data_IF_042732112643
#
_entry.id   IF_042732112643
#
_cell.length_a   1.000
_cell.length_b   1.000
_cell.length_c   1.000
_cell.angle_alpha   90.00
_cell.angle_beta   90.00
_cell.angle_gamma   90.00
#
_symmetry.space_group_name_H-M   'P 1'
#
loop_
_entity.id
_entity.type
_entity.pdbx_description
1 polymer ?
#
# COMPACT_ATOMS: atom_id res chain seq x y z
N UNK A 1 10.36 -17.45 38.75
CA UNK A 1 10.54 -17.39 36.73
C UNK A 1 9.54 -16.34 36.74
N UNK A 2 10.58 -14.94 36.71
CA UNK A 2 9.98 -13.60 36.84
C UNK A 2 9.45 -13.43 35.21
N UNK A 3 8.36 -13.30 35.05
CA UNK A 3 7.65 -13.00 33.35
C UNK A 3 8.32 -11.78 32.93
N UNK A 4 9.23 -11.77 31.73
CA UNK A 4 9.42 -10.39 31.24
C UNK A 4 8.41 -10.20 30.55
N UNK A 5 7.61 -9.12 30.58
CA UNK A 5 7.00 -9.01 28.92
C UNK A 5 7.12 -8.31 27.84
N UNK A 6 7.10 -8.78 26.58
CA UNK A 6 7.81 -8.52 25.30
C UNK A 6 7.53 -6.72 25.10
N UNK A 7 8.43 -6.30 24.84
CA UNK A 7 7.86 -4.41 24.79
C UNK A 7 7.04 -4.33 23.97
N UNK A 8 5.57 -3.62 24.35
CA UNK A 8 4.99 -2.99 24.06
C UNK A 8 5.91 -1.59 24.21
N UNK A 9 6.01 -1.03 22.57
CA UNK A 9 6.59 0.30 23.37
C UNK A 9 4.88 1.08 23.33
N UNK A 10 4.71 2.06 24.40
CA UNK A 10 3.88 3.12 24.34
C UNK A 10 3.93 3.54 23.31
N UNK A 11 3.19 4.39 22.31
CA UNK A 11 3.51 5.73 21.36
C UNK A 11 3.66 6.84 22.42
N UNK A 12 5.20 7.14 22.17
CA UNK A 12 5.28 8.22 23.11
C UNK A 12 4.56 9.34 22.76
N UNK A 13 4.76 10.66 23.65
CA UNK A 13 3.71 12.03 23.05
C UNK A 13 4.35 12.34 21.82
N UNK A 14 2.60 12.20 20.77
CA UNK A 14 2.85 12.04 19.66
C UNK A 14 2.98 13.59 19.22
N UNK A 15 4.32 14.12 18.14
CA UNK A 15 4.64 15.63 17.84
C UNK A 15 3.82 15.96 16.49
N UNK A 16 2.49 16.75 16.80
CA UNK A 16 1.71 16.97 15.13
C UNK A 16 2.86 18.01 15.00
N UNK A 17 4.10 18.77 14.80
CA UNK A 17 4.86 19.32 14.33
C UNK A 17 6.44 18.91 13.58
N UNK A 18 6.39 17.42 14.23
CA UNK A 18 7.39 16.70 13.82
C UNK A 18 7.53 16.67 12.30
N UNK A 19 8.93 17.00 11.76
CA UNK A 19 9.29 16.83 10.18
C UNK A 19 9.21 15.52 9.78
N UNK A 20 8.99 15.23 8.48
CA UNK A 20 8.77 13.59 7.87
C UNK A 20 9.95 13.16 7.70
N UNK A 21 10.07 12.40 8.92
CA UNK A 21 11.18 11.32 8.45
C UNK A 21 11.10 9.66 7.77
N UNK A 22 11.49 9.06 6.68
CA UNK A 22 11.18 8.06 5.74
C UNK A 22 11.44 7.06 7.32
N UNK A 23 11.00 5.98 7.02
CA UNK A 23 11.13 5.04 7.73
C UNK A 23 10.22 3.71 7.32
N UNK A 24 10.82 1.95 7.25
CA UNK A 24 9.86 1.14 6.96
C UNK A 24 8.85 0.86 7.48
N UNK A 25 7.88 1.47 8.13
CA UNK A 25 6.92 1.42 9.22
C UNK A 25 5.99 1.77 8.13
N UNK A 26 6.72 3.44 7.96
CA UNK A 26 5.65 4.46 7.45
C UNK A 26 5.71 4.24 5.63
N UNK A 27 6.77 3.21 5.07
CA UNK A 27 6.82 2.60 3.79
C UNK A 27 5.66 1.93 3.68
N UNK A 28 5.61 0.75 4.71
CA UNK A 28 4.73 -0.32 4.76
C UNK A 28 3.37 0.22 4.46
N UNK A 29 3.08 0.84 5.80
CA UNK A 29 1.85 1.37 5.66
C UNK A 29 1.54 2.70 5.02
N UNK A 30 2.05 2.98 3.86
CA UNK A 30 1.79 3.80 2.72
C UNK A 30 1.32 3.02 1.28
N UNK A 31 2.43 1.99 1.12
CA UNK A 31 2.00 1.17 -0.08
C UNK A 31 0.67 0.01 0.38
N UNK A 32 0.76 -0.95 1.46
CA UNK A 32 -0.54 -1.14 2.03
C UNK A 32 -1.75 -0.36 1.73
N UNK A 33 -1.52 0.53 2.22
CA UNK A 33 -2.61 1.90 2.10
C UNK A 33 -3.16 1.74 0.99
N UNK A 34 -2.20 2.32 -0.11
CA UNK A 34 -2.41 2.56 -1.14
C UNK A 34 -3.09 1.29 -2.32
N UNK A 35 -2.64 0.56 -1.82
CA UNK A 35 -3.10 -1.16 -2.45
C UNK A 35 -4.75 -1.49 -1.61
N UNK A 36 -4.60 -0.74 -0.75
CA UNK A 36 -6.08 -1.34 -0.43
C UNK A 36 -7.59 -0.21 -0.59
N UNK A 37 -6.52 1.03 -1.21
CA UNK A 37 -7.86 2.09 -1.89
C UNK A 37 -8.07 1.65 -3.41
N UNK A 38 -6.90 1.20 -3.99
CA UNK A 38 -7.30 0.73 -4.80
C UNK A 38 -7.79 -0.68 -5.05
N UNK A 39 -8.37 -1.45 -4.56
CA UNK A 39 -8.88 -3.02 -4.14
C UNK A 39 -10.16 -2.04 -4.10
N UNK A 40 -10.17 -1.61 -3.09
CA UNK A 40 -11.50 -0.83 -2.65
C UNK A 40 -12.48 -0.33 -3.49
N UNK A 41 -11.71 0.10 -4.29
CA UNK A 41 -11.94 0.76 -5.73
C UNK A 41 -12.13 0.27 -6.70
N UNK A 42 -11.22 -0.82 -7.21
CA UNK A 42 -11.72 -1.54 -8.10
C UNK A 42 -12.93 -2.44 -7.76
N UNK A 43 -13.01 -3.19 -7.25
CA UNK A 43 -13.93 -4.42 -6.58
C UNK A 43 -15.11 -3.57 -6.34
N UNK A 44 -15.21 -2.92 -5.65
CA UNK A 44 -17.11 -2.07 -5.32
C UNK A 44 -17.57 -1.04 -6.54
N UNK A 45 -16.69 -0.60 -7.73
CA UNK A 45 -17.15 0.42 -8.31
C UNK A 45 -18.06 -0.57 -9.13
N UNK A 46 -19.53 0.17 -9.08
CA UNK A 46 -20.47 -0.46 -10.27
C UNK A 46 -20.55 0.05 -11.04
N UNK A 47 -20.30 -0.27 -12.17
CA UNK A 47 -20.69 0.25 -13.99
C UNK A 47 -21.82 0.39 -13.92
N UNK A 48 -22.46 -0.23 -15.65
CA UNK A 48 -23.54 -0.83 -15.94
C UNK A 48 -24.60 -1.44 -15.62
N UNK A 49 -26.11 -0.70 -15.37
CA UNK A 49 -26.55 -0.31 -16.39
C UNK A 49 -26.77 1.73 -15.76
N UNK A 50 -26.31 1.87 -14.68
CA UNK A 50 -26.80 2.87 -13.69
C UNK A 50 -25.35 3.83 -13.92
N UNK A 51 -23.64 3.62 -14.37
CA UNK A 51 -23.24 4.41 -14.42
C UNK A 51 -22.20 3.85 -15.68
N UNK A 52 -21.22 4.74 -16.16
CA UNK A 52 -20.20 4.03 -17.48
C UNK A 52 -19.11 3.18 -16.32
N UNK A 53 -19.05 1.92 -17.23
CA UNK A 53 -18.20 0.82 -16.63
C UNK A 53 -16.61 1.40 -16.54
N UNK A 54 -15.54 0.64 -15.50
CA UNK A 54 -14.52 1.43 -15.68
C UNK A 54 -13.68 1.71 -17.14
N UNK A 55 -13.56 0.19 -17.59
CA UNK A 55 -13.13 0.55 -18.98
C UNK A 55 -13.72 1.25 -19.81
N UNK A 56 -14.88 1.68 -20.05
CA UNK A 56 -15.30 2.70 -20.63
C UNK A 56 -14.98 4.50 -20.27
N UNK A 57 -14.70 4.11 -19.10
CA UNK A 57 -13.84 5.67 -18.47
C UNK A 57 -12.29 5.55 -18.74
N UNK A 58 -11.98 5.93 -19.96
CA UNK A 58 -10.21 6.11 -20.15
C UNK A 58 -9.50 6.48 -18.71
N UNK A 59 -9.75 7.79 -18.54
CA UNK A 59 -9.22 8.41 -17.42
C UNK A 59 -9.17 7.38 -16.03
N UNK A 60 -10.44 6.86 -15.87
CA UNK A 60 -10.31 6.28 -14.48
C UNK A 60 -9.72 4.90 -14.63
N UNK A 61 -9.55 4.31 -15.96
CA UNK A 61 -9.05 2.97 -15.79
C UNK A 61 -7.56 3.47 -15.42
N UNK A 62 -6.87 4.61 -16.17
CA UNK A 62 -5.93 4.48 -16.20
C UNK A 62 -5.45 5.03 -14.90
N UNK A 63 -6.25 5.81 -14.10
CA UNK A 63 -5.90 6.17 -12.79
C UNK A 63 -5.62 4.97 -11.70
N UNK A 64 -6.51 3.94 -11.84
CA UNK A 64 -6.82 2.56 -11.16
C UNK A 64 -5.26 2.03 -11.93
N UNK A 65 -5.00 1.70 -12.94
CA UNK A 65 -3.50 1.19 -13.48
C UNK A 65 -2.21 1.78 -12.89
N UNK A 66 -2.21 3.27 -12.60
CA UNK A 66 -0.99 4.18 -12.35
C UNK A 66 -0.98 4.12 -11.25
N UNK A 67 -1.67 3.66 -10.34
CA UNK A 67 -2.09 3.91 -8.54
C UNK A 67 -1.53 2.07 -8.68
N UNK A 68 -1.90 1.43 -9.14
CA UNK A 68 -1.34 -0.20 -9.01
C UNK A 68 0.31 -0.02 -9.13
N UNK A 69 0.35 0.52 -10.42
CA UNK A 69 1.85 0.83 -10.91
C UNK A 69 2.56 1.15 -9.15
N UNK A 70 2.15 2.40 -9.46
CA UNK A 70 3.19 2.82 -8.28
C UNK A 70 3.33 2.03 -6.82
N UNK A 71 1.96 1.39 -6.65
CA UNK A 71 2.10 0.68 -5.35
C UNK A 71 3.18 -0.79 -5.34
N UNK A 72 2.85 -1.70 -6.75
CA UNK A 72 3.78 -2.64 -6.65
C UNK A 72 4.72 -2.15 -7.47
N UNK A 73 5.95 -1.05 -7.82
CA UNK A 73 6.96 -0.55 -8.18
C UNK A 73 7.43 -0.56 -6.82
N UNK A 74 6.53 0.40 -5.99
CA UNK A 74 7.31 0.76 -4.58
C UNK A 74 7.40 -0.78 -3.62
N UNK A 75 6.31 -1.79 -3.50
CA UNK A 75 6.83 -2.65 -2.47
C UNK A 75 7.80 -3.72 -3.20
N UNK A 76 8.24 -3.86 -4.52
CA UNK A 76 8.93 -4.80 -5.16
C UNK A 76 10.41 -4.39 -5.45
N UNK A 77 10.42 -2.77 -5.35
CA UNK A 77 11.89 -2.19 -5.53
C UNK A 77 11.97 -2.24 -6.73
N UNK A 78 11.32 -2.45 -8.36
CA UNK A 78 11.34 -2.60 -9.53
C UNK A 78 11.64 -1.08 -10.55
N UNK A 79 10.82 0.19 -9.68
CA UNK A 79 11.75 1.47 -10.40
C UNK A 79 12.30 2.17 -9.52
N UNK A 80 13.73 1.97 -8.75
CA UNK A 80 14.36 2.34 -7.99
C UNK A 80 14.49 3.92 -7.82
N UNK A 81 14.23 5.04 -9.18
CA UNK A 81 13.84 5.95 -9.16
C UNK A 81 12.69 6.38 -8.97
N UNK A 82 11.78 5.88 -9.04
CA UNK A 82 10.21 6.59 -8.56
C UNK A 82 10.17 6.37 -7.02
N UNK A 83 11.03 5.46 -6.34
CA UNK A 83 11.17 4.98 -5.22
C UNK A 83 11.67 5.93 -4.16
N UNK A 84 12.77 6.00 -4.66
CA UNK A 84 13.80 7.22 -4.14
C UNK A 84 12.63 8.84 -4.10
N UNK A 85 12.35 8.79 -5.49
CA UNK A 85 11.56 10.25 -4.95
C UNK A 85 10.11 10.24 -4.43
N UNK A 86 9.35 8.94 -4.42
CA UNK A 86 8.53 8.83 -3.08
C UNK A 86 9.16 8.83 -1.46
N UNK A 87 10.28 8.67 -1.64
CA UNK A 87 11.16 8.45 -0.36
C UNK A 87 10.35 7.17 0.72
N UNK A 88 10.31 6.23 -0.43
CA UNK A 88 9.96 4.79 0.03
C UNK A 88 11.14 4.07 0.62
N UNK A 89 11.56 3.89 1.91
CA UNK A 89 13.24 2.88 2.64
C UNK A 89 13.72 1.81 1.77
N UNK A 90 14.80 1.68 1.42
CA UNK A 90 15.53 0.45 1.08
C UNK A 90 14.73 -1.06 1.70
N UNK A 91 13.96 -1.78 1.56
CA UNK A 91 13.45 -2.69 2.14
C UNK A 91 14.61 -4.25 1.98
N UNK A 92 14.61 -4.82 2.93
CA UNK A 92 15.47 -5.95 3.01
C UNK A 92 14.40 -6.94 2.12
N UNK A 93 14.99 -8.06 1.10
CA UNK A 93 14.06 -8.59 0.49
C UNK A 93 13.02 -9.89 1.01
N UNK A 94 13.58 -10.03 2.44
CA UNK A 94 12.25 -11.17 2.87
C UNK A 94 11.29 -10.14 3.28
N UNK A 95 11.35 -9.27 3.55
CA UNK A 95 10.20 -7.83 3.73
C UNK A 95 9.63 -7.17 2.52
N UNK A 96 10.16 -7.51 1.43
CA UNK A 96 9.58 -6.97 0.07
C UNK A 96 8.68 -8.37 -0.25
N UNK A 97 9.21 -9.52 -0.44
CA UNK A 97 8.14 -10.22 -0.26
C UNK A 97 7.10 -10.75 0.46
N UNK A 98 7.01 -9.94 1.99
CA UNK A 98 6.18 -10.57 2.30
C UNK A 98 5.16 -9.40 2.71
N UNK A 99 5.52 -7.89 2.30
CA UNK A 99 4.49 -7.07 2.07
C UNK A 99 3.45 -7.30 0.14
N UNK A 100 4.72 -7.31 -0.88
CA UNK A 100 4.08 -7.60 -1.68
C UNK A 100 3.16 -8.67 -1.65
N UNK A 101 3.28 -10.23 -1.11
CA UNK A 101 2.40 -11.19 -0.79
C UNK A 101 1.03 -10.72 -0.04
N UNK A 102 1.22 -10.03 1.35
CA UNK A 102 0.37 -9.66 1.94
C UNK A 102 -0.75 -8.87 0.75
N UNK A 103 -0.31 -7.54 -0.20
CA UNK A 103 -1.13 -6.76 -0.66
C UNK A 103 -2.12 -7.49 -2.06
N UNK A 104 -1.20 -8.72 -2.43
CA UNK A 104 -1.85 -9.12 -3.49
C UNK A 104 -2.84 -10.21 -2.79
N UNK A 105 -2.35 -11.29 -1.79
CA UNK A 105 -3.44 -11.63 -1.07
C UNK A 105 -4.88 -11.12 -0.59
N UNK A 106 -4.34 -9.74 0.23
CA UNK A 106 -5.55 -8.95 0.21
C UNK A 106 -6.49 -8.45 -1.23
N UNK A 107 -6.08 -8.07 -2.16
CA UNK A 107 -6.50 -7.67 -3.21
C UNK A 107 -7.40 -8.93 -3.78
N UNK A 108 -6.48 -10.29 -3.92
CA UNK A 108 -7.51 -11.34 -4.52
C UNK A 108 -8.09 -12.25 -3.00
N UNK A 109 -8.09 -11.93 -1.91
CA UNK A 109 -9.38 -12.60 -1.17
C UNK A 109 -10.27 -11.19 -1.10
N UNK A 110 -10.25 -10.21 -1.14
CA UNK A 110 -11.19 -9.49 -1.61
C UNK A 110 -12.25 -9.27 -2.70
N UNK A 111 -11.58 -10.14 -3.79
CA UNK A 111 -12.49 -10.21 -5.22
C UNK A 111 -13.02 -11.45 -5.46
N UNK A 112 -12.08 -12.48 -4.46
CA UNK A 112 -13.16 -14.35 -4.29
C UNK A 112 -14.19 -14.14 -3.27
N UNK A 113 -14.63 -13.32 -2.24
CA UNK A 113 -15.23 -12.96 -1.33
C UNK A 113 -16.17 -12.11 -1.61
#
# INVERSE_FOLDING_TARGET
MSYKPSYYHRPGVIDLNAKFVPSLLKTAIYLLGLSQQVSTFAINFQGRPFHTGIHENFKLYWGIVGASAVTFSGSTDFLPELNRWLQIVEMDTAFKVKLTSVMVVDFTGCWVI
#
